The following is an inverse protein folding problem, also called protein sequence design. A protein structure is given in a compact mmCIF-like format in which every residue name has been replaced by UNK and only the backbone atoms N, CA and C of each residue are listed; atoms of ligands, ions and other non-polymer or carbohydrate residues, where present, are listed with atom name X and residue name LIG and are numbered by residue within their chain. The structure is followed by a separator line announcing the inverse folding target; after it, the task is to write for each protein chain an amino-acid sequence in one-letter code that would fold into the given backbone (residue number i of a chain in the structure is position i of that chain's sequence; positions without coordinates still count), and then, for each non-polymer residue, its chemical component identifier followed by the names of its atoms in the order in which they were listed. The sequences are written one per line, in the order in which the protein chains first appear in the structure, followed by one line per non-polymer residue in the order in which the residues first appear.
data_IF_538773438267
#
_entry.id   IF_538773438267
#
_cell.length_a   1.000
_cell.length_b   1.000
_cell.length_c   1.000
_cell.angle_alpha   90.00
_cell.angle_beta   90.00
_cell.angle_gamma   90.00
#
_symmetry.space_group_name_H-M   'P 1'
#
loop_
_entity.id
_entity.type
_entity.pdbx_description
1 polymer ?
#
# COMPACT_ATOMS: atom_id res chain seq x y z
N UNK A 1 9.91 -17.07 12.55
CA UNK A 1 8.76 -16.04 12.00
C UNK A 1 8.68 -16.68 10.28
N UNK A 2 7.34 -17.10 10.15
CA UNK A 2 7.42 -17.37 8.20
C UNK A 2 7.13 -15.81 7.82
N UNK A 3 7.52 -15.21 6.80
CA UNK A 3 7.46 -14.26 6.53
C UNK A 3 7.20 -14.03 4.31
N UNK A 4 6.68 -13.72 4.42
CA UNK A 4 5.97 -13.47 2.72
C UNK A 4 5.75 -12.40 2.37
N UNK A 5 6.77 -12.24 0.68
CA UNK A 5 6.36 -10.91 0.18
C UNK A 5 5.15 -11.17 -0.91
N UNK A 6 4.42 -10.20 -0.85
CA UNK A 6 3.93 -9.55 -1.88
C UNK A 6 4.02 -8.47 -3.18
N UNK A 7 4.19 -8.79 -4.18
CA UNK A 7 3.96 -7.62 -4.84
C UNK A 7 2.90 -7.80 -6.02
N UNK A 8 2.05 -6.56 -5.75
CA UNK A 8 0.97 -6.64 -6.66
C UNK A 8 1.65 -5.66 -7.93
N UNK A 9 1.21 -6.42 -9.16
CA UNK A 9 1.48 -5.66 -10.59
C UNK A 9 0.42 -5.63 -11.61
N UNK A 10 0.12 -4.60 -12.42
CA UNK A 10 -0.42 -4.18 -13.37
C UNK A 10 0.63 -3.58 -14.34
N UNK A 11 0.28 -3.93 -15.78
CA UNK A 11 1.07 -3.55 -16.88
C UNK A 11 2.51 -2.83 -16.73
N UNK A 12 3.20 -3.91 -16.20
CA UNK A 12 4.82 -3.17 -15.65
C UNK A 12 5.53 -2.96 -16.35
N UNK A 13 6.63 -2.02 -16.10
CA UNK A 13 7.80 -1.27 -16.60
C UNK A 13 8.36 -2.15 -16.92
N UNK A 14 9.64 -1.58 -17.71
CA UNK A 14 10.61 -2.98 -18.03
C UNK A 14 11.73 -2.94 -16.95
N UNK A 15 11.48 -1.92 -15.82
CA UNK A 15 12.63 -1.83 -14.46
C UNK A 15 11.68 -2.96 -13.42
N UNK A 16 10.72 -3.62 -13.74
CA UNK A 16 10.13 -4.83 -12.79
C UNK A 16 11.19 -5.85 -12.47
N UNK A 17 11.62 -6.18 -13.63
CA UNK A 17 12.36 -7.46 -13.68
C UNK A 17 13.65 -7.50 -13.29
N UNK A 18 14.89 -5.96 -13.33
CA UNK A 18 15.72 -5.89 -12.60
C UNK A 18 15.43 -5.40 -11.03
N UNK A 19 14.31 -5.59 -10.67
CA UNK A 19 14.00 -5.19 -8.98
C UNK A 19 13.59 -6.33 -8.57
N UNK A 20 13.41 -7.37 -9.25
CA UNK A 20 12.94 -8.91 -9.07
C UNK A 20 14.02 -9.61 -8.59
N UNK A 21 14.76 -9.38 -9.66
CA UNK A 21 16.36 -9.76 -9.69
C UNK A 21 16.94 -9.64 -8.67
N UNK A 22 16.67 -8.76 -7.48
CA UNK A 22 17.74 -8.24 -6.58
C UNK A 22 17.44 -9.39 -5.24
N UNK A 23 16.39 -10.13 -5.47
CA UNK A 23 15.68 -10.50 -4.11
C UNK A 23 16.48 -12.37 -4.97
N UNK A 24 16.58 -12.89 -3.38
CA UNK A 24 17.74 -14.15 -3.37
C UNK A 24 16.70 -15.13 -2.91
N UNK A 25 16.95 -16.51 -2.99
CA UNK A 25 16.12 -17.72 -2.13
C UNK A 25 16.38 -17.26 -0.95
N UNK A 26 15.56 -17.83 -0.03
CA UNK A 26 15.72 -17.47 1.48
C UNK A 26 15.74 -15.90 1.86
N UNK A 27 15.77 -14.85 1.46
CA UNK A 27 14.89 -13.62 1.83
C UNK A 27 13.72 -13.62 2.87
N UNK A 28 12.68 -14.12 1.84
CA UNK A 28 10.81 -14.76 2.52
C UNK A 28 11.15 -15.93 2.15
N UNK A 29 10.17 -16.88 3.23
CA UNK A 29 9.75 -17.72 2.83
C UNK A 29 8.59 -18.07 1.80
N UNK A 30 7.95 -17.38 1.48
CA UNK A 30 7.52 -17.02 -0.01
C UNK A 30 7.60 -15.72 -0.73
N UNK A 31 7.37 -15.68 -2.11
CA UNK A 31 7.51 -14.48 -2.59
C UNK A 31 6.72 -14.82 -3.80
N UNK A 32 5.74 -13.82 -3.74
CA UNK A 32 4.50 -13.48 -4.45
C UNK A 32 4.19 -12.08 -5.44
N UNK A 33 4.17 -12.47 -6.83
CA UNK A 33 4.19 -11.72 -8.23
C UNK A 33 2.69 -11.74 -8.29
N UNK A 34 1.64 -10.50 -8.24
CA UNK A 34 0.36 -10.85 -8.89
C UNK A 34 -0.03 -10.23 -9.71
N UNK A 35 -0.23 -10.85 -11.05
CA UNK A 35 -0.37 -10.25 -12.21
C UNK A 35 -2.02 -9.47 -11.97
N UNK A 36 -2.41 -8.73 -12.33
CA UNK A 36 -3.33 -7.71 -11.74
C UNK A 36 -4.43 -7.73 -13.13
N UNK A 37 -4.74 -8.36 -14.00
CA UNK A 37 -4.99 -9.18 -15.18
C UNK A 37 -3.85 -7.66 -16.26
N UNK A 38 -3.22 -7.71 -16.38
CA UNK A 38 -2.01 -6.89 -17.43
C UNK A 38 -2.25 -8.01 -19.05
N UNK A 39 -2.43 -7.19 -19.82
CA UNK A 39 -2.78 -7.97 -21.22
C UNK A 39 -1.76 -8.49 -22.12
N UNK A 40 -1.88 -9.14 -23.06
CA UNK A 40 -1.27 -10.44 -23.91
C UNK A 40 0.23 -9.48 -23.79
N UNK A 41 0.42 -8.16 -23.97
CA UNK A 41 1.41 -7.13 -24.53
C UNK A 41 2.38 -7.74 -23.55
N UNK A 42 2.25 -7.77 -22.28
CA UNK A 42 3.35 -8.50 -21.17
C UNK A 42 3.28 -9.45 -20.68
N UNK A 43 3.20 -10.61 -21.86
CA UNK A 43 3.33 -12.01 -21.47
C UNK A 43 4.57 -12.41 -20.87
N UNK A 44 5.96 -12.00 -22.04
CA UNK A 44 6.79 -12.11 -22.38
C UNK A 44 7.47 -11.52 -20.56
N UNK A 45 7.29 -10.46 -19.80
CA UNK A 45 7.69 -10.08 -18.84
C UNK A 45 7.73 -11.15 -17.66
N UNK A 46 6.33 -11.62 -17.92
CA UNK A 46 5.96 -12.21 -16.47
C UNK A 46 6.32 -13.68 -17.47
N UNK A 47 6.25 -14.58 -17.85
CA UNK A 47 7.68 -15.35 -18.21
C UNK A 47 9.17 -15.22 -17.42
N UNK A 48 9.45 -14.21 -18.02
CA UNK A 48 10.67 -13.81 -17.49
C UNK A 48 10.97 -13.87 -15.93
N UNK A 49 9.41 -13.32 -15.67
CA UNK A 49 10.07 -13.24 -13.99
C UNK A 49 9.66 -14.80 -13.27
N UNK A 50 8.80 -15.72 -14.10
CA UNK A 50 8.62 -17.28 -13.54
C UNK A 50 10.58 -17.58 -13.35
N UNK A 51 10.96 -17.65 -15.26
CA UNK A 51 11.82 -18.22 -15.18
C UNK A 51 13.57 -17.89 -14.26
N UNK A 52 13.68 -16.59 -14.11
CA UNK A 52 14.61 -15.82 -13.78
C UNK A 52 14.50 -15.18 -12.42
N UNK A 53 13.69 -14.92 -11.88
CA UNK A 53 13.77 -14.84 -10.05
C UNK A 53 12.99 -16.06 -9.38
N UNK A 54 12.85 -15.75 -7.59
CA UNK A 54 12.82 -16.70 -7.32
C UNK A 54 11.11 -16.16 -7.04
N UNK A 55 10.57 -15.60 -7.84
CA UNK A 55 8.69 -15.18 -7.32
C UNK A 55 8.15 -16.25 -7.82
N UNK A 56 7.29 -16.64 -7.22
CA UNK A 56 5.80 -17.64 -7.63
C UNK A 56 4.65 -16.54 -8.49
N UNK A 57 4.52 -16.38 -9.62
CA UNK A 57 3.99 -15.40 -10.03
C UNK A 57 2.72 -16.17 -10.54
N UNK A 58 1.45 -15.60 -9.75
CA UNK A 58 0.11 -15.73 -10.14
C UNK A 58 -0.76 -14.41 -11.31
N UNK A 59 -1.63 -14.85 -12.28
CA UNK A 59 -2.13 -14.20 -13.04
C UNK A 59 -3.32 -14.18 -12.86
N UNK A 60 -3.89 -13.18 -12.76
CA UNK A 60 -5.46 -12.65 -12.89
C UNK A 60 -5.88 -12.34 -14.42
N UNK A 61 -7.16 -12.91 -14.54
CA UNK A 61 -7.55 -12.42 -15.86
C UNK A 61 -8.21 -11.35 -16.25
N UNK A 62 -8.40 -10.24 -14.91
CA UNK A 62 -9.31 -9.55 -15.35
C UNK A 62 -8.39 -8.53 -14.11
N UNK A 63 -8.63 -7.49 -14.41
CA UNK A 63 -7.58 -5.90 -13.46
C UNK A 63 -8.98 -5.66 -12.08
N UNK A 64 -8.60 -6.16 -11.18
CA UNK A 64 -9.35 -5.57 -10.49
C UNK A 64 -8.70 -5.32 -8.96
N UNK A 65 -7.97 -4.41 -9.02
CA UNK A 65 -7.04 -3.36 -8.41
C UNK A 65 -6.10 -3.88 -7.16
N UNK A 66 -5.29 -3.12 -7.10
CA UNK A 66 -4.25 -3.25 -6.01
C UNK A 66 -4.50 -3.62 -4.68
N UNK A 67 -5.38 -3.51 -4.25
CA UNK A 67 -6.38 -3.83 -3.05
C UNK A 67 -6.94 -5.23 -2.90
N UNK A 68 -7.39 -5.60 -4.11
CA UNK A 68 -7.95 -7.02 -4.83
C UNK A 68 -6.59 -8.45 -4.64
N UNK A 69 -5.28 -7.96 -4.49
CA UNK A 69 -4.40 -8.15 -4.92
C UNK A 69 -3.62 -8.37 -3.73
N UNK A 70 -3.41 -7.15 -2.98
CA UNK A 70 -3.41 -7.62 -1.56
C UNK A 70 -4.29 -8.76 -0.75
N UNK A 71 -5.39 -8.57 -0.74
CA UNK A 71 -6.27 -9.51 -0.32
C UNK A 71 -6.33 -10.88 -0.91
N UNK A 72 -5.86 -10.85 -2.20
CA UNK A 72 -5.18 -12.32 -2.62
C UNK A 72 -3.81 -12.83 -1.83
N UNK A 73 -3.08 -12.26 -1.44
CA UNK A 73 -1.48 -12.34 -1.02
C UNK A 73 -1.96 -12.87 0.72
N UNK A 74 -2.68 -12.23 1.08
CA UNK A 74 -3.22 -12.17 2.92
C UNK A 74 -3.97 -13.32 2.66
N UNK A 75 -5.12 -14.28 2.26
CA UNK A 75 -5.89 -15.36 1.22
C UNK A 75 -4.74 -16.35 1.41
N UNK A 76 -3.30 -16.59 0.43
CA UNK A 76 -2.09 -17.34 0.61
C UNK A 76 -1.33 -17.68 1.63
N UNK A 77 -1.09 -16.01 2.05
CA UNK A 77 -0.20 -16.10 3.83
C UNK A 77 -1.36 -17.30 4.75
N UNK A 78 -2.93 -16.51 4.98
CA UNK A 78 -3.29 -17.79 5.57
C UNK A 78 -3.21 -19.40 5.61
N UNK A 79 -3.50 -19.59 4.41
CA UNK A 79 -3.42 -20.86 3.68
C UNK A 79 -2.27 -21.68 3.84
N UNK A 80 -1.14 -20.94 4.05
CA UNK A 80 0.66 -21.13 4.16
C UNK A 80 0.85 -20.87 5.43
N UNK A 81 0.37 -20.61 6.36
CA UNK A 81 0.27 -20.15 8.06
C UNK A 81 1.73 -19.36 7.93
N UNK A 82 1.49 -18.38 7.49
CA UNK A 82 2.94 -17.23 7.36
C UNK A 82 2.43 -16.22 8.72
N UNK A 83 3.27 -15.75 9.37
CA UNK A 83 3.19 -14.97 10.47
C UNK A 83 3.28 -13.14 10.08
N UNK A 84 3.69 -13.00 8.98
CA UNK A 84 4.00 -12.25 8.42
C UNK A 84 3.50 -12.19 7.01
N UNK A 85 2.85 -11.06 6.17
CA UNK A 85 2.88 -10.54 5.29
C UNK A 85 3.67 -9.06 4.68
N UNK A 86 4.32 -8.90 3.62
CA UNK A 86 5.11 -7.71 3.46
C UNK A 86 4.82 -7.26 2.31
N UNK A 87 4.26 -6.04 1.40
CA UNK A 87 3.76 -5.83 0.63
C UNK A 87 4.55 -4.84 0.14
N UNK A 88 4.83 -4.60 -0.93
CA UNK A 88 5.91 -3.57 -2.11
C UNK A 88 5.21 -3.36 -3.33
N UNK A 89 5.42 -2.02 -3.76
CA UNK A 89 4.94 -1.74 -5.20
C UNK A 89 5.72 -2.32 -6.64
N UNK A 90 5.47 -2.48 -7.56
CA UNK A 90 5.98 -2.92 -8.56
C UNK A 90 6.50 -1.92 -9.50
N UNK A 91 6.58 -1.12 -9.24
CA UNK A 91 7.51 0.55 -9.76
C UNK A 91 8.99 0.29 -9.73
N UNK A 92 9.43 0.07 -8.45
CA UNK A 92 11.19 -0.07 -8.26
C UNK A 92 11.26 1.05 -6.95
N UNK A 93 9.75 1.90 -6.66
CA UNK A 93 10.56 3.04 -5.73
C UNK A 93 10.96 2.49 -4.89
N UNK A 94 10.76 1.30 -3.98
CA UNK A 94 11.05 0.69 -2.61
C UNK A 94 12.32 -0.06 -3.03
N UNK A 95 13.93 -0.04 -2.07
CA UNK A 95 15.10 -0.17 -2.42
C UNK A 95 14.72 -1.79 -1.87
N UNK A 96 15.40 -2.93 -2.37
CA UNK A 96 15.33 -3.96 -1.92
C UNK A 96 16.12 -4.03 -0.25
N UNK A 97 17.10 -3.27 -0.04
CA UNK A 97 17.68 -3.26 1.27
C UNK A 97 16.39 -2.79 2.18
N UNK A 98 15.86 -1.44 2.11
CA UNK A 98 14.37 -1.36 2.49
C UNK A 98 13.66 -2.24 3.25
N UNK A 99 13.31 -2.73 2.05
CA UNK A 99 12.61 -3.60 2.33
C UNK A 99 13.14 -4.95 3.23
N UNK A 100 14.00 -5.48 2.96
CA UNK A 100 14.76 -6.34 3.86
C UNK A 100 14.98 -5.60 5.82
N UNK A 101 15.44 -4.43 5.40
CA UNK A 101 15.14 -3.78 6.89
C UNK A 101 13.72 -3.69 7.37
N UNK A 102 12.92 -3.73 6.58
CA UNK A 102 11.66 -3.47 7.42
C UNK A 102 11.13 -5.11 7.86
N UNK A 103 11.75 -6.23 7.12
CA UNK A 103 11.55 -7.21 7.61
C UNK A 103 12.38 -7.67 8.74
N UNK A 104 13.60 -7.50 8.92
CA UNK A 104 14.15 -7.46 10.53
C UNK A 104 13.26 -7.08 11.66
N UNK A 105 12.38 -5.84 10.84
CA UNK A 105 12.14 -5.05 12.64
C UNK A 105 11.05 -6.03 12.66
N UNK A 106 10.20 -6.84 12.37
CA UNK A 106 9.21 -7.66 12.33
C UNK A 106 9.93 -8.89 13.71
N UNK A 107 10.63 -9.25 13.87
CA UNK A 107 11.66 -10.25 14.54
C UNK A 107 11.86 -9.81 15.80
N UNK A 108 11.99 -8.19 15.77
CA UNK A 108 12.02 -7.35 17.09
C UNK A 108 10.78 -6.80 17.28
N UNK A 109 9.63 -6.55 16.74
CA UNK A 109 8.63 -6.03 17.24
C UNK A 109 6.95 -6.99 16.65
N UNK A 110 7.13 -8.07 17.01
CA UNK A 110 5.94 -9.09 16.54
C UNK A 110 5.13 -8.42 17.24
N UNK A 111 3.96 -8.93 16.01
CA UNK A 111 2.51 -8.07 16.08
C UNK A 111 2.80 -6.80 15.54
N UNK A 112 3.71 -6.07 15.43
CA UNK A 112 3.74 -4.82 15.07
C UNK A 112 2.89 -4.56 13.41
N UNK A 113 2.10 -3.98 13.25
CA UNK A 113 2.25 -2.96 11.71
C UNK A 113 3.16 -2.42 11.34
N UNK A 114 3.74 -2.77 10.39
CA UNK A 114 5.38 -2.04 10.10
C UNK A 114 5.07 -1.06 8.97
N UNK A 115 5.55 0.12 8.45
CA UNK A 115 5.60 0.97 7.74
C UNK A 115 6.78 1.76 7.19
N UNK A 116 6.91 1.57 5.66
CA UNK A 116 7.63 2.19 4.98
C UNK A 116 7.63 4.05 5.07
N UNK A 117 8.46 4.84 6.01
CA UNK A 117 8.41 6.13 5.80
C UNK A 117 9.01 6.84 5.03
N UNK A 118 8.33 7.33 4.06
CA UNK A 118 9.98 8.23 2.97
C UNK A 118 9.48 9.69 3.65
N UNK A 119 11.09 9.90 2.99
CA UNK A 119 11.17 11.43 3.97
C UNK A 119 10.17 12.47 2.32
N UNK A 120 9.50 13.09 3.03
CA UNK A 120 8.97 14.33 2.33
C UNK A 120 9.46 15.44 2.25
N UNK A 121 10.89 15.72 2.82
CA UNK A 121 11.31 17.14 3.32
C UNK A 121 12.25 17.11 2.36
N UNK A 122 13.11 16.51 1.34
CA UNK A 122 13.89 16.24 0.63
C UNK A 122 13.40 17.55 -0.49
N UNK A 123 14.46 18.03 -1.33
CA UNK A 123 14.14 19.29 -2.18
C UNK A 123 13.38 19.01 -3.41
N UNK A 124 14.22 17.43 -3.83
CA UNK A 124 13.57 16.59 -4.61
C UNK A 124 12.13 15.65 -5.09
N UNK A 125 11.53 16.39 -4.28
CA UNK A 125 9.49 15.54 -4.01
C UNK A 125 8.72 16.54 -4.58
N UNK A 126 8.07 15.90 -5.61
CA UNK A 126 7.29 17.19 -6.41
C UNK A 126 5.97 17.76 -5.48
N UNK A 127 5.58 18.87 -5.49
CA UNK A 127 4.46 19.70 -4.20
C UNK A 127 3.30 19.33 -4.43
N UNK A 128 3.05 18.38 -5.63
CA UNK A 128 2.02 17.82 -5.26
C UNK A 128 1.82 16.54 -4.01
N UNK A 129 2.81 15.62 -4.43
CA UNK A 129 3.06 15.19 -3.44
C UNK A 129 3.24 15.38 -1.81
N UNK A 130 4.25 16.63 -1.80
CA UNK A 130 3.72 17.01 -0.37
C UNK A 130 2.49 17.35 -0.14
N UNK A 131 2.07 18.42 -0.47
CA UNK A 131 0.41 18.69 -0.71
C UNK A 131 -0.58 17.20 -0.26
N UNK A 132 -0.25 16.67 -1.05
CA UNK A 132 -1.28 15.08 -1.12
C UNK A 132 -0.87 14.18 0.22
N UNK A 133 -0.02 14.55 0.46
CA UNK A 133 0.57 13.33 1.87
C UNK A 133 0.15 14.32 3.14
N UNK A 134 0.31 15.83 3.25
CA UNK A 134 -0.07 16.64 4.02
C UNK A 134 -1.63 16.59 4.53
N UNK A 135 -2.14 16.42 3.29
CA UNK A 135 -3.99 16.26 3.68
C UNK A 135 -4.19 15.09 3.89
N UNK A 136 -3.47 13.93 3.66
CA UNK A 136 -3.66 12.40 3.72
C UNK A 136 -3.40 12.22 5.73
N UNK A 137 -2.44 12.56 5.77
CA UNK A 137 -1.71 12.86 7.20
C UNK A 137 -3.22 13.54 8.15
N UNK A 138 -3.34 14.87 7.56
CA UNK A 138 -4.68 15.28 8.23
C UNK A 138 -5.54 14.78 8.58
N UNK A 139 -5.80 14.32 7.75
CA UNK A 139 -7.41 13.06 7.59
C UNK A 139 -7.62 12.17 8.19
N UNK A 140 -6.23 11.40 8.19
CA UNK A 140 -5.82 9.88 9.02
C UNK A 140 -6.25 10.67 10.23
N UNK A 141 -5.22 11.31 10.71
CA UNK A 141 -5.15 11.86 12.29
C UNK A 141 -6.74 12.30 12.38
N UNK A 142 -7.59 13.19 11.71
CA UNK A 142 -9.12 13.23 12.40
C UNK A 142 -9.85 12.09 12.67
N UNK A 143 -9.91 10.68 11.49
CA UNK A 143 -10.49 9.82 11.61
C UNK A 143 -9.96 8.96 12.62
N UNK A 144 -8.52 8.78 13.32
CA UNK A 144 -8.06 8.10 13.99
C UNK A 144 -7.63 8.35 15.26
N UNK A 145 -7.22 9.53 15.39
CA UNK A 145 -6.71 9.92 16.30
C UNK A 145 -5.12 9.97 16.67
N UNK A 146 -4.52 9.37 15.72
CA UNK A 146 -3.02 8.31 15.57
C UNK A 146 -2.47 9.40 14.52
N UNK A 147 -0.90 9.52 15.03
CA UNK A 147 -0.10 10.39 14.10
C UNK A 147 0.34 8.98 12.86
N UNK A 148 0.03 9.08 11.87
CA UNK A 148 1.32 8.39 10.70
C UNK A 148 1.74 9.01 9.84
N UNK A 149 2.99 8.97 9.73
CA UNK A 149 3.85 9.93 8.92
C UNK A 149 3.93 9.78 7.48
N UNK A 150 3.30 8.88 6.31
CA UNK A 150 3.31 8.33 5.42
C UNK A 150 2.37 7.35 5.60
N UNK A 151 0.93 7.74 5.17
CA UNK A 151 -0.38 7.08 4.92
C UNK A 151 -0.41 6.02 3.86
N UNK A 152 0.62 6.51 2.45
CA UNK A 152 -0.04 6.23 1.19
C UNK A 152 1.59 5.54 1.20
N UNK A 153 2.35 4.64 1.68
CA UNK A 153 3.79 4.12 1.68
C UNK A 153 2.51 2.15 1.21
N UNK A 154 3.24 1.99 -0.01
CA UNK A 154 2.81 0.72 -0.80
C UNK A 154 4.30 -0.30 0.32
N UNK A 155 4.81 -0.42 0.73
CA UNK A 155 5.78 -0.91 1.59
C UNK A 155 5.17 -1.30 3.15
N UNK A 156 4.75 -2.43 3.74
CA UNK A 156 4.40 -2.27 4.69
C UNK A 156 4.56 -3.82 5.16
N UNK A 157 4.87 -4.08 6.48
CA UNK A 157 4.47 -5.22 6.88
C UNK A 157 3.58 -5.85 8.30
N UNK A 158 2.53 -7.00 7.43
CA UNK A 158 1.07 -7.05 8.10
C UNK A 158 1.64 -8.51 8.89
N UNK A 159 0.79 -8.08 10.40
CA UNK A 159 1.37 -9.50 10.95
C UNK A 159 -0.73 -9.93 11.03
N UNK A 160 -0.02 -11.49 10.85
CA UNK A 160 -1.16 -12.68 10.89
C UNK A 160 -2.46 -12.29 11.73
N UNK A 161 -2.29 -11.52 12.95
CA UNK A 161 -3.36 -10.83 13.68
C UNK A 161 -4.28 -9.79 12.83
N UNK A 162 -3.80 -9.22 11.78
CA UNK A 162 -4.54 -8.32 10.85
C UNK A 162 -4.90 -8.80 9.22
N UNK A 163 -4.43 -10.15 9.25
CA UNK A 163 -4.82 -10.76 7.71
C UNK A 163 -6.48 -11.05 7.70
N UNK A 164 -7.24 -11.20 9.21
CA UNK A 164 -9.30 -11.60 8.75
C UNK A 164 -9.52 -9.86 8.60
N UNK A 165 -8.95 -8.72 9.22
CA UNK A 165 -9.12 -7.29 9.21
C UNK A 165 -8.74 -6.65 7.97
N UNK A 166 -7.67 -7.45 7.31
CA UNK A 166 -7.07 -6.74 6.22
C UNK A 166 -8.07 -7.58 5.08
N UNK A 167 -8.75 -8.65 4.92
CA UNK A 167 -9.47 -9.31 4.07
C UNK A 167 -11.28 -8.94 4.11
N UNK A 168 -11.58 -8.27 5.30
CA UNK A 168 -12.71 -7.81 5.41
C UNK A 168 -12.89 -6.17 5.17
N UNK A 169 -11.88 -5.53 4.84
CA UNK A 169 -11.45 -3.82 4.47
C UNK A 169 -11.90 -3.46 3.63
N UNK A 170 -13.08 -2.46 2.94
CA UNK A 170 -13.38 -2.37 2.17
C UNK A 170 -12.61 -1.48 1.44
N UNK A 171 -12.88 -1.83 -0.19
CA UNK A 171 -12.10 -1.63 -1.51
C UNK A 171 -11.50 -2.59 -2.05
N UNK A 172 -11.15 -2.30 -3.41
CA UNK A 172 -10.12 -3.32 -3.72
C UNK A 172 -9.24 -2.35 -4.96
N UNK A 173 -9.13 -1.42 -5.27
CA UNK A 173 -8.48 -0.46 -5.79
C UNK A 173 -7.67 0.19 -4.83
N UNK A 174 -7.18 1.71 -5.03
CA UNK A 174 -6.29 2.51 -3.77
C UNK A 174 -6.69 2.69 -2.49
N UNK A 175 -8.07 2.72 -2.59
CA UNK A 175 -9.05 3.09 -1.43
C UNK A 175 -8.51 1.99 -0.75
N UNK A 176 -8.18 0.95 -0.65
CA UNK A 176 -8.06 -0.03 0.75
C UNK A 176 -6.91 0.33 1.33
N UNK A 177 -6.01 0.43 0.42
CA UNK A 177 -4.87 0.80 1.42
C UNK A 177 -4.69 1.61 2.43
N UNK A 178 -5.61 2.80 2.45
CA UNK A 178 -6.24 3.80 3.50
C UNK A 178 -7.22 3.07 4.36
N UNK A 179 -8.12 2.40 3.98
CA UNK A 179 -9.04 1.91 4.76
C UNK A 179 -9.08 1.06 5.39
N UNK A 180 -7.77 -0.24 5.17
CA UNK A 180 -7.09 -0.87 6.01
C UNK A 180 -6.16 -0.24 6.80
N UNK A 181 -5.26 0.59 6.62
CA UNK A 181 -4.71 1.16 7.67
C UNK A 181 -5.61 2.24 8.27
N UNK A 182 -6.49 2.47 7.95
CA UNK A 182 -7.46 3.30 9.28
C UNK A 182 -8.17 2.23 10.34
N UNK A 183 -8.38 0.95 9.91
CA UNK A 183 -8.94 0.12 10.76
C UNK A 183 -7.29 -0.87 11.79
N UNK A 184 -6.50 -0.94 11.23
CA UNK A 184 -5.39 -1.70 11.46
C UNK A 184 -4.59 -0.84 12.65
N UNK A 185 -4.68 0.17 12.49
CA UNK A 185 -3.75 1.31 13.56
C UNK A 185 -4.64 1.30 15.06
N UNK A 186 -5.76 1.08 14.74
CA UNK A 186 -6.64 0.90 15.81
C UNK A 186 -6.48 -0.38 16.74
N UNK A 187 -6.62 -1.62 15.55
CA UNK A 187 -6.28 -2.91 15.99
C UNK A 187 -4.88 -3.19 17.19
N UNK A 188 -3.99 -2.92 16.37
CA UNK A 188 -2.94 -3.55 16.41
C UNK A 188 -1.83 -2.21 16.77
N UNK A 189 -0.40 -2.01 17.51
CA UNK A 189 0.51 -1.37 17.46
C UNK A 189 1.06 -1.24 15.91
N UNK A 190 1.77 0.13 15.73
CA UNK A 190 2.67 -0.03 14.42
C UNK A 190 4.32 0.81 14.93
N UNK A 191 4.60 0.54 13.95
CA UNK A 191 6.24 1.30 13.54
C UNK A 191 6.04 1.69 12.15
N UNK A 192 6.89 3.39 12.51
CA UNK A 192 7.59 3.04 10.97
C UNK A 192 8.81 3.64 10.70
N UNK A 193 9.03 2.79 9.68
CA UNK A 193 10.90 2.87 9.58
C UNK A 193 10.93 3.77 8.43
N UNK A 194 11.69 4.40 8.36
CA UNK A 194 12.48 5.68 7.60
C UNK A 194 13.10 4.89 6.76
N UNK A 195 12.53 5.23 5.14
CA UNK A 195 13.07 4.32 4.07
C UNK A 195 13.60 5.83 3.04
N UNK A 196 14.45 4.76 2.18
CA UNK A 196 14.87 5.82 0.47
C UNK A 196 14.17 5.51 0.10
N UNK A 197 13.58 6.73 -1.22
CA UNK A 197 12.66 6.71 -2.31
C UNK A 197 13.70 6.75 -3.10
N UNK A 198 13.57 5.80 -4.26
CA UNK A 198 13.90 6.26 -5.50
C UNK A 198 13.09 7.08 -6.57
N UNK A 199 13.90 7.99 -6.74
CA UNK A 199 12.67 8.61 -7.53
C UNK A 199 13.63 8.82 -9.44
N UNK A 200 12.85 8.15 -10.02
CA UNK A 200 13.19 8.03 -11.17
C UNK A 200 13.30 9.21 -12.18
N UNK A 201 14.33 9.65 -12.63
CA UNK A 201 14.07 10.74 -13.77
C UNK A 201 12.69 11.06 -14.73
N UNK A 202 12.57 12.66 -14.43
CA UNK A 202 11.52 12.77 -15.42
C UNK A 202 11.15 12.24 -16.20
N UNK A 203 10.06 11.11 -16.91
CA UNK A 203 10.01 10.30 -18.54
C UNK A 203 9.46 8.93 -17.93
N UNK A 204 9.94 8.00 -16.93
CA UNK A 204 9.94 6.65 -17.02
C UNK A 204 9.27 6.26 -16.47
N UNK A 205 8.20 6.74 -15.41
CA UNK A 205 7.59 6.34 -14.37
C UNK A 205 6.07 6.65 -14.73
N UNK A 206 5.55 5.30 -15.58
CA UNK A 206 4.38 4.98 -15.05
C UNK A 206 3.34 4.70 -14.30
N UNK A 207 2.71 5.59 -13.69
CA UNK A 207 2.36 5.66 -12.37
C UNK A 207 0.65 5.21 -13.15
N UNK A 208 0.14 4.14 -12.64
CA UNK A 208 -1.41 3.85 -12.99
C UNK A 208 -2.61 4.47 -12.08
N UNK A 209 -1.97 5.73 -10.99
CA UNK A 209 -2.42 6.31 -10.30
C UNK A 209 -3.32 7.58 -10.78
N UNK A 210 -4.26 7.61 -11.17
CA UNK A 210 -5.29 8.28 -11.93
C UNK A 210 -5.88 9.45 -11.14
N UNK A 211 -4.39 10.55 -10.67
CA UNK A 211 -4.93 11.66 -9.22
C UNK A 211 -6.43 12.34 -9.21
N UNK A 212 -7.03 12.57 -9.97
CA UNK A 212 -8.15 12.81 -9.53
C UNK A 212 -8.95 12.06 -9.78
N UNK A 213 -8.96 11.04 -10.35
CA UNK A 213 -10.38 9.46 -10.42
C UNK A 213 -10.47 8.68 -8.55
N UNK A 214 -8.99 8.15 -8.76
CA UNK A 214 -8.56 7.64 -7.28
C UNK A 214 -8.66 8.26 -5.57
N UNK A 215 -8.18 9.80 -6.07
CA UNK A 215 -8.28 10.58 -5.21
C UNK A 215 -9.73 10.74 -4.04
N UNK A 216 -11.14 10.67 -5.62
CA UNK A 216 -12.04 11.25 -5.72
C UNK A 216 -12.53 10.18 -4.47
N UNK A 217 -11.94 8.69 -4.93
CA UNK A 217 -12.51 7.58 -4.20
C UNK A 217 -12.39 7.31 -2.74
N UNK A 218 -11.02 7.49 -2.91
CA UNK A 218 -10.31 7.78 -1.12
C UNK A 218 -10.99 8.99 -0.29
N UNK A 219 -11.47 10.04 -0.97
CA UNK A 219 -11.56 11.26 -0.28
C UNK A 219 -13.05 11.44 -0.05
N UNK A 220 -13.78 10.73 -1.02
CA UNK A 220 -15.43 10.52 -1.41
C UNK A 220 -16.39 10.72 -0.31
N UNK A 221 -16.06 9.70 0.94
CA UNK A 221 -16.53 9.21 2.28
C UNK A 221 -16.07 10.36 3.33
N UNK A 222 -15.10 10.39 3.11
CA UNK A 222 -14.86 11.47 4.29
C UNK A 222 -15.33 13.04 4.11
N UNK A 223 -14.80 13.59 2.53
CA UNK A 223 -15.76 14.81 1.82
C UNK A 223 -17.34 14.77 2.77
N UNK A 224 -18.41 13.73 2.32
CA UNK A 224 -19.42 13.90 2.19
C UNK A 224 -19.99 14.14 3.82
N UNK A 225 -18.83 13.35 4.76
CA UNK A 225 -19.37 13.59 6.34
C UNK A 225 -19.09 15.38 6.65
N UNK A 226 -17.48 15.91 6.18
CA UNK A 226 -17.72 17.18 6.08
C UNK A 226 -18.62 18.05 5.94
N UNK A 227 -19.60 17.87 4.78
CA UNK A 227 -20.50 18.42 3.84
C UNK A 227 -21.94 18.41 4.72
N UNK A 228 -22.49 17.11 5.21
CA UNK A 228 -22.92 16.64 6.32
C UNK A 228 -22.89 17.02 8.04
N UNK A 229 -21.86 17.30 8.17
CA UNK A 229 -21.72 18.00 9.55
C UNK A 229 -21.60 19.61 9.18
N UNK A 230 -20.98 20.21 8.24
CA UNK A 230 -20.93 21.77 7.99
C UNK A 230 -23.05 21.83 7.90
N UNK A 231 -23.58 21.16 7.35
CA UNK A 231 -25.16 21.01 6.87
C UNK A 231 -25.43 21.08 8.50
N UNK A 232 -25.07 20.58 8.84
CA UNK A 232 -26.04 20.32 10.39
C UNK A 232 -25.55 21.59 11.30
N UNK A 233 -23.97 21.80 11.26
CA UNK A 233 -23.80 22.88 11.88
C UNK A 233 -24.71 24.42 11.57
N UNK A 234 -24.90 24.46 10.30
CA UNK A 234 -25.37 25.58 9.65
C UNK A 234 -27.24 25.42 9.82
N UNK A 235 -27.75 24.51 10.08
CA UNK A 235 -29.17 24.40 10.46
C UNK A 235 -28.92 24.66 12.16
N UNK A 236 -28.09 24.27 12.62
CA UNK A 236 -28.17 24.67 14.22
C UNK A 236 -28.02 25.90 14.41
N UNK A 237 -27.39 26.36 13.78
CA UNK A 237 -27.22 28.24 13.47
C UNK A 237 -28.23 28.87 13.01
N UNK A 238 -28.95 28.41 12.28
CA UNK A 238 -30.08 29.30 11.95
C UNK A 238 -31.20 28.91 12.94
N UNK A 239 -31.15 27.63 13.34
CA UNK A 239 -32.33 27.33 13.95
C UNK A 239 -32.44 28.73 15.60
N UNK A 240 -30.66 29.05 16.19
CA UNK A 240 -30.76 29.24 16.98
C UNK A 240 -30.60 30.67 17.14
N UNK A 241 -30.71 31.34 15.73
CA UNK A 241 -31.24 32.78 14.97
C UNK A 241 -32.40 32.66 14.74
N UNK A 242 -33.40 31.94 15.00
CA UNK A 242 -34.68 32.23 14.74
C UNK A 242 -35.69 31.80 16.11
N UNK A 243 -34.93 31.49 16.85
CA UNK A 243 -35.56 31.36 18.74
C UNK A 243 -34.91 32.35 19.43
#
# INVERSE_FOLDING_TARGET
MKCMLVIPCFEPSESVLPFLKQFKPGDFDAMLLFDDGSGQGYDDIFLSAMEETCFEVIRFPLNKGKGAMIKAGLREAKRRKMDYVFTADSDGQHRYEDILRLKEEAYQKQGYLLLGKRDFSSKNVPFRSKFGNRFSIAYFYLSTFKKVHDTQTGLRGIPASLFDLGLESEGERFEYEMNFLTLAVKEAPYYELPIETVYEKKGEHVSHFRTIVDSFRIYKVPFLYLLISLGCFGLDVLTFHLL
#
